data_IF_450242205932
#
_entry.id   IF_450242205932
#
_cell.length_a   1.000
_cell.length_b   1.000
_cell.length_c   1.000
_cell.angle_alpha   90.00
_cell.angle_beta   90.00
_cell.angle_gamma   90.00
#
_symmetry.space_group_name_H-M   'P 1'
#
loop_
_entity.id
_entity.type
_entity.pdbx_description
1 polymer ?
#
# COMPACT_ATOMS: atom_id res chain seq x y z
N UNK A 1 -2.36 3.95 25.43
CA UNK A 1 -1.73 3.05 25.55
C UNK A 1 -2.50 2.64 27.53
N UNK A 2 -2.23 1.25 27.84
CA UNK A 2 -2.60 1.28 29.13
C UNK A 2 -1.38 0.33 29.42
N UNK A 3 -0.88 0.67 31.07
CA UNK A 3 0.03 0.17 31.32
C UNK A 3 -0.11 -1.52 31.42
N UNK A 4 1.00 -2.04 31.14
CA UNK A 4 0.74 -3.76 31.54
C UNK A 4 0.84 -4.33 33.61
N UNK A 5 1.35 -3.33 34.42
CA UNK A 5 1.16 -3.23 35.51
C UNK A 5 0.55 -1.56 36.12
N UNK A 6 0.64 -2.19 37.69
CA UNK A 6 0.08 -0.71 38.63
C UNK A 6 1.44 -0.17 38.74
N UNK A 7 2.47 -0.61 38.57
CA UNK A 7 4.06 -0.62 38.95
C UNK A 7 4.55 1.31 38.34
N UNK A 8 4.65 2.29 38.47
CA UNK A 8 5.02 3.42 38.25
C UNK A 8 5.78 3.81 36.46
N UNK A 9 6.65 2.67 37.08
CA UNK A 9 7.39 2.60 35.64
C UNK A 9 6.79 2.01 34.42
N UNK A 10 6.11 1.18 34.63
CA UNK A 10 4.81 0.93 33.49
C UNK A 10 3.93 1.97 33.17
N UNK A 11 3.69 2.76 34.04
CA UNK A 11 2.52 3.79 33.82
C UNK A 11 3.50 4.78 32.92
N UNK A 12 4.52 5.30 33.89
CA UNK A 12 5.56 6.05 32.72
C UNK A 12 5.94 5.65 31.48
N UNK A 13 6.00 5.10 30.99
CA UNK A 13 6.24 3.92 29.92
C UNK A 13 5.02 3.67 28.88
N UNK A 14 3.91 3.71 29.42
CA UNK A 14 2.89 4.06 28.66
C UNK A 14 2.23 5.59 28.51
N UNK A 15 2.67 6.42 28.92
CA UNK A 15 2.57 7.82 29.11
C UNK A 15 3.23 8.40 27.97
N UNK A 16 4.67 8.07 27.87
CA UNK A 16 6.21 7.94 27.23
C UNK A 16 5.07 7.49 25.50
N UNK A 17 4.85 6.20 25.44
CA UNK A 17 4.13 5.68 24.33
C UNK A 17 2.81 6.36 23.59
N UNK A 18 2.07 7.41 24.82
CA UNK A 18 1.04 7.81 24.14
C UNK A 18 1.74 9.22 23.24
N UNK A 19 2.29 10.00 23.78
CA UNK A 19 3.34 11.17 23.62
C UNK A 19 3.90 10.43 22.13
N UNK A 20 4.31 9.52 22.08
CA UNK A 20 5.49 9.10 20.81
C UNK A 20 4.26 8.82 19.86
N UNK A 21 2.83 8.00 20.09
CA UNK A 21 1.76 7.92 19.54
C UNK A 21 0.92 9.08 18.60
N UNK A 22 1.14 9.97 19.38
CA UNK A 22 0.27 10.98 19.30
C UNK A 22 1.32 12.27 18.14
N UNK A 23 2.49 11.98 18.37
CA UNK A 23 3.71 13.08 17.78
C UNK A 23 3.34 11.99 16.51
N UNK A 24 3.53 10.95 16.27
CA UNK A 24 3.63 9.62 14.92
C UNK A 24 2.65 10.31 14.39
N UNK A 25 0.69 10.07 14.94
CA UNK A 25 0.00 10.55 14.37
C UNK A 25 -0.16 11.76 13.40
N UNK A 26 0.50 12.73 13.73
CA UNK A 26 0.42 14.07 13.11
C UNK A 26 1.63 13.93 12.15
N UNK A 27 2.78 13.88 12.55
CA UNK A 27 3.84 13.33 11.47
C UNK A 27 3.62 12.76 9.71
N UNK A 28 3.54 11.67 10.04
CA UNK A 28 2.70 10.22 9.19
C UNK A 28 1.34 11.19 8.68
N UNK A 29 1.12 11.96 9.38
CA UNK A 29 -0.61 12.70 8.44
C UNK A 29 -1.86 11.91 8.53
N UNK A 30 -1.96 10.69 9.30
CA UNK A 30 -2.75 9.93 9.90
C UNK A 30 -4.21 9.72 9.06
N UNK A 31 -4.50 11.35 9.50
CA UNK A 31 -6.06 11.55 9.11
C UNK A 31 -6.28 11.87 7.59
N UNK A 32 -5.42 12.26 6.93
CA UNK A 32 -5.62 12.00 5.40
C UNK A 32 -5.49 10.03 5.00
N UNK A 33 -4.80 9.91 5.99
CA UNK A 33 -4.39 7.92 5.21
C UNK A 33 -5.74 7.88 6.20
N UNK A 34 -6.63 7.83 6.97
CA UNK A 34 -7.59 7.26 7.28
C UNK A 34 -8.78 7.59 6.26
N UNK A 35 -8.85 8.73 5.40
CA UNK A 35 -10.57 9.01 4.22
C UNK A 35 -9.63 7.88 3.56
N UNK A 36 -8.49 7.82 2.74
CA UNK A 36 -8.61 6.91 2.02
C UNK A 36 -8.72 5.81 2.37
N UNK A 37 -8.53 5.19 3.73
CA UNK A 37 -8.99 3.69 4.49
C UNK A 37 -10.22 3.39 4.19
N UNK A 38 -11.37 4.34 4.98
CA UNK A 38 -12.69 4.78 4.54
C UNK A 38 -12.88 4.26 3.51
N UNK A 39 -12.98 4.96 2.21
CA UNK A 39 -13.39 4.74 0.77
C UNK A 39 -12.80 3.62 0.57
N UNK A 40 -11.74 2.96 1.05
CA UNK A 40 -11.23 1.83 0.45
C UNK A 40 -12.26 0.50 0.95
N UNK A 41 -12.54 0.93 2.52
CA UNK A 41 -13.90 0.08 3.04
C UNK A 41 -15.02 0.13 2.43
N UNK A 42 -15.54 1.43 2.19
CA UNK A 42 -16.75 1.34 1.67
C UNK A 42 -17.30 0.76 0.59
N UNK A 43 -16.00 0.67 -0.68
CA UNK A 43 -15.77 0.76 -1.49
C UNK A 43 -15.70 -1.28 -2.31
N UNK A 44 -14.63 -1.55 -1.28
CA UNK A 44 -14.12 -2.89 -1.46
C UNK A 44 -14.37 -4.15 -0.25
N UNK A 45 -14.84 -3.27 0.95
CA UNK A 45 -15.35 -3.64 2.09
C UNK A 45 -13.78 -4.33 3.16
N UNK A 46 -12.61 -4.00 2.19
CA UNK A 46 -11.37 -4.57 3.15
C UNK A 46 -10.57 -3.07 3.17
N UNK A 47 -9.82 -2.67 3.85
CA UNK A 47 -8.88 -2.03 3.55
C UNK A 47 -7.37 -2.62 4.46
N UNK A 48 -6.04 -2.50 3.94
CA UNK A 48 -4.48 -2.85 4.43
C UNK A 48 -4.03 -1.56 4.97
N UNK A 49 -3.48 -1.55 6.11
CA UNK A 49 -2.01 -1.13 6.56
C UNK A 49 -0.85 -1.61 6.30
N UNK A 50 -0.02 -1.25 5.41
CA UNK A 50 1.73 -1.58 5.58
C UNK A 50 2.36 -0.80 6.40
N UNK A 51 2.81 -1.67 7.54
CA UNK A 51 3.48 -0.81 8.76
C UNK A 51 4.83 -1.62 8.39
N UNK A 52 5.75 -0.45 7.92
CA UNK A 52 7.53 -0.78 7.60
C UNK A 52 8.87 0.41 8.70
N UNK A 53 9.38 -0.07 8.78
CA UNK A 53 10.56 0.86 9.19
C UNK A 53 11.21 1.43 7.73
N UNK A 54 11.31 2.93 7.75
CA UNK A 54 12.53 3.24 6.87
C UNK A 54 13.38 4.41 7.49
N UNK A 55 14.72 3.72 7.58
CA UNK A 55 16.19 4.26 7.85
C UNK A 55 16.24 5.68 7.73
N UNK A 56 16.25 5.99 5.91
CA UNK A 56 16.07 7.02 5.54
C UNK A 56 15.32 8.17 5.99
N UNK A 57 14.20 8.01 6.38
CA UNK A 57 13.40 9.04 7.21
C UNK A 57 13.95 9.38 8.45
N UNK A 58 13.29 10.60 8.63
CA UNK A 58 13.98 11.25 9.88
C UNK A 58 14.47 12.50 9.30
N UNK A 59 14.78 13.39 10.64
CA UNK A 59 15.69 14.23 10.74
C UNK A 59 17.55 13.29 10.94
N UNK A 60 17.98 14.38 10.19
CA UNK A 60 19.59 13.68 9.92
C UNK A 60 19.92 14.79 10.93
N UNK A 61 21.08 13.81 11.47
CA UNK A 61 21.90 14.27 12.66
C UNK A 61 23.31 13.93 12.20
N UNK A 62 24.58 15.17 12.76
CA UNK A 62 25.95 14.56 12.15
C UNK A 62 26.45 13.47 13.49
N UNK A 63 26.71 12.38 12.79
CA UNK A 63 27.34 11.29 13.48
C UNK A 63 28.88 11.78 13.54
N UNK A 64 29.15 12.27 14.54
CA UNK A 64 30.72 12.66 14.86
C UNK A 64 30.83 13.54 16.33
N UNK A 65 31.74 12.90 16.96
CA UNK A 65 32.22 13.84 18.14
C UNK A 65 32.63 15.11 18.45
N UNK A 66 33.00 15.54 16.86
CA UNK A 66 33.46 17.13 16.67
C UNK A 66 32.55 17.80 15.44
N UNK A 67 32.20 18.76 16.22
CA UNK A 67 31.60 19.72 15.29
C UNK A 67 32.83 20.49 15.31
N UNK A 68 33.39 20.57 14.13
CA UNK A 68 34.56 21.62 14.29
C UNK A 68 34.24 22.90 14.37
N UNK A 69 34.71 23.32 14.91
CA UNK A 69 34.46 24.95 14.90
C UNK A 69 35.61 25.54 13.99
N UNK A 70 35.29 26.41 13.45
CA UNK A 70 35.33 27.37 12.17
C UNK A 70 36.77 27.73 12.34
N UNK A 71 37.69 27.97 13.51
CA UNK A 71 38.89 28.41 13.87
C UNK A 71 39.94 26.69 13.40
N UNK A 72 38.88 25.77 13.58
CA UNK A 72 39.61 24.26 13.30
C UNK A 72 39.47 23.87 12.06
N UNK A 73 38.68 24.26 10.62
CA UNK A 73 38.27 24.13 9.62
C UNK A 73 39.61 25.00 9.02
N UNK A 74 40.05 26.07 9.68
CA UNK A 74 40.71 27.26 9.00
C UNK A 74 41.99 26.60 9.10
N UNK A 75 42.47 26.21 10.00
CA UNK A 75 43.58 25.34 10.18
C UNK A 75 44.02 24.39 9.69
N UNK A 76 42.86 23.32 9.25
CA UNK A 76 42.98 21.58 8.90
C UNK A 76 42.27 21.47 7.70
N UNK A 77 42.42 21.93 6.48
CA UNK A 77 41.30 21.60 5.46
C UNK A 77 41.89 20.45 4.51
N UNK A 78 42.68 19.47 4.74
CA UNK A 78 43.00 18.47 4.51
C UNK A 78 42.08 17.43 5.03
N UNK A 79 42.15 17.67 6.62
CA UNK A 79 41.92 16.16 7.46
C UNK A 79 40.33 16.76 7.73
N UNK A 80 39.51 17.07 7.25
CA UNK A 80 37.52 17.55 7.65
C UNK A 80 37.29 15.73 7.56
N UNK A 81 37.44 15.23 8.82
CA UNK A 81 36.96 13.94 8.73
C UNK A 81 35.17 14.07 7.88
N UNK A 82 35.09 12.60 7.52
CA UNK A 82 33.58 12.61 6.59
C UNK A 82 32.40 12.53 7.65
N UNK A 83 32.22 14.02 7.59
CA UNK A 83 31.14 13.86 8.54
C UNK A 83 29.41 13.07 7.70
N UNK A 84 29.36 11.57 8.34
CA UNK A 84 28.28 10.73 7.57
C UNK A 84 26.99 11.56 8.61
N UNK A 85 26.08 11.58 7.21
CA UNK A 85 25.04 11.93 7.59
C UNK A 85 24.05 10.82 8.56
N UNK A 86 23.60 10.49 9.62
CA UNK A 86 22.93 9.77 9.90
C UNK A 86 21.88 10.01 10.32
N UNK A 87 20.27 9.48 9.44
CA UNK A 87 19.03 9.54 9.89
C UNK A 87 18.42 8.53 11.26
N UNK A 88 17.86 8.84 11.80
CA UNK A 88 17.14 8.51 13.04
C UNK A 88 16.10 7.52 12.44
N UNK A 89 15.57 7.38 11.18
CA UNK A 89 14.20 6.41 10.92
C UNK A 89 13.07 6.88 11.19
N UNK A 90 12.31 6.32 10.69
CA UNK A 90 10.95 6.79 11.11
C UNK A 90 9.96 5.43 10.45
N UNK A 91 9.04 5.14 11.45
CA UNK A 91 7.97 4.19 10.84
C UNK A 91 6.98 4.48 10.06
N UNK A 92 6.85 3.97 8.51
CA UNK A 92 6.10 4.94 7.37
C UNK A 92 4.88 3.13 7.20
N UNK A 93 3.68 4.38 7.25
CA UNK A 93 2.31 3.35 7.45
C UNK A 93 1.76 3.89 5.94
N UNK A 94 1.42 2.71 5.24
CA UNK A 94 0.70 3.05 3.67
C UNK A 94 -0.70 2.60 3.46
N UNK A 95 -1.54 3.30 3.55
CA UNK A 95 -2.94 2.62 2.98
C UNK A 95 -2.69 2.00 1.35
N UNK A 96 -3.22 0.59 1.47
CA UNK A 96 -2.65 -0.23 0.74
C UNK A 96 -4.35 -0.77 -0.12
N UNK A 97 -4.61 -1.05 -0.77
CA UNK A 97 -5.83 -1.25 -1.62
C UNK A 97 -6.03 -2.86 -1.60
N UNK A 98 -7.08 -3.53 -1.39
CA UNK A 98 -7.06 -4.94 -0.98
C UNK A 98 -7.00 -5.15 -2.87
N UNK A 99 -6.65 -5.00 -3.83
CA UNK A 99 -6.81 -5.07 -5.32
C UNK A 99 -5.43 -5.38 -5.29
N UNK A 100 -4.54 -4.91 -4.11
CA UNK A 100 -2.63 -4.94 -4.51
C UNK A 100 -2.10 -6.14 -3.76
N UNK A 101 -3.12 -6.18 -2.84
CA UNK A 101 -2.58 -7.55 -1.70
C UNK A 101 -3.39 -8.95 -2.03
N UNK A 102 -2.20 -10.08 -2.25
CA UNK A 102 -2.87 -11.12 -1.96
C UNK A 102 -2.36 -11.70 -0.54
N UNK A 103 -3.48 -12.81 -0.34
CA UNK A 103 -3.42 -13.24 0.99
C UNK A 103 -3.93 -14.75 0.76
N UNK A 104 -3.42 -15.68 2.07
CA UNK A 104 -3.55 -16.62 2.50
C UNK A 104 -5.27 -17.47 1.90
N UNK A 105 -5.32 -18.20 0.80
CA UNK A 105 -7.08 -18.45 0.38
C UNK A 105 -7.67 -19.35 2.05
N UNK A 106 -7.01 -20.05 2.61
CA UNK A 106 -6.98 -20.59 3.60
C UNK A 106 -7.49 -19.91 4.70
N UNK A 107 -6.77 -18.10 4.94
CA UNK A 107 -7.04 -17.48 6.09
C UNK A 107 -8.68 -17.29 5.96
N UNK A 108 -9.17 -16.99 7.53
CA UNK A 108 -10.71 -16.25 8.18
C UNK A 108 -9.89 -14.91 8.65
N UNK A 109 -8.89 -14.29 9.32
CA UNK A 109 -8.25 -13.55 9.68
C UNK A 109 -6.88 -13.45 9.36
N UNK A 110 -6.33 -12.41 10.10
CA UNK A 110 -4.69 -12.35 10.35
C UNK A 110 -4.10 -12.82 10.84
N UNK A 111 -5.23 -13.55 12.02
CA UNK A 111 -3.91 -14.35 12.97
C UNK A 111 -3.94 -15.58 12.65
N UNK A 112 -5.10 -16.18 11.47
CA UNK A 112 -4.95 -17.72 10.49
C UNK A 112 -4.19 -17.21 9.29
N UNK A 113 -3.76 -15.94 8.74
CA UNK A 113 -3.25 -15.80 7.45
C UNK A 113 -1.53 -16.45 7.62
N UNK A 114 -1.19 -17.28 6.57
CA UNK A 114 0.03 -17.74 6.65
C UNK A 114 0.82 -16.90 6.00
N UNK A 115 0.66 -16.11 4.70
CA UNK A 115 1.19 -15.91 3.77
C UNK A 115 0.84 -14.57 3.56
N UNK A 116 1.65 -13.31 3.28
CA UNK A 116 0.37 -12.39 2.43
C UNK A 116 1.60 -11.63 1.36
N UNK A 117 0.94 -11.20 -0.06
CA UNK A 117 2.20 -10.52 -0.87
C UNK A 117 1.41 -9.10 -1.10
N UNK A 118 2.29 -8.65 -1.27
CA UNK A 118 1.77 -7.27 -2.06
C UNK A 118 2.34 -6.64 -3.43
N UNK A 119 1.46 -6.34 -4.52
CA UNK A 119 2.32 -5.70 -6.02
C UNK A 119 2.10 -4.31 -5.77
N UNK A 120 3.34 -3.68 -5.69
CA UNK A 120 3.15 -2.51 -6.37
C UNK A 120 4.40 -2.73 -7.32
N UNK A 121 3.34 -1.23 -8.06
CA UNK A 121 4.04 -0.71 -9.48
C UNK A 121 5.31 0.14 -9.57
N UNK A 122 5.99 -0.03 -10.09
CA UNK A 122 7.51 0.74 -9.47
C UNK A 122 8.27 0.97 -10.73
N UNK A 123 8.57 2.36 -10.91
CA UNK A 123 9.38 2.72 -12.34
C UNK A 123 11.11 2.11 -12.08
N UNK A 124 11.01 1.04 -13.53
CA UNK A 124 12.61 -0.02 -13.81
C UNK A 124 13.76 1.42 -13.11
N UNK A 125 14.30 2.40 -13.17
CA UNK A 125 14.88 3.28 -12.45
C UNK A 125 15.02 2.93 -11.41
N UNK A 126 14.10 3.30 -10.98
CA UNK A 126 14.15 3.32 -9.29
C UNK A 126 13.97 1.85 -8.32
N UNK A 127 13.40 0.73 -9.30
CA UNK A 127 13.83 -0.62 -9.45
C UNK A 127 15.37 -0.90 -9.16
N UNK A 128 16.03 -0.25 -10.33
CA UNK A 128 17.95 -0.39 -10.45
C UNK A 128 18.25 0.67 -9.19
N UNK A 129 18.04 1.92 -9.00
CA UNK A 129 18.23 2.46 -7.83
C UNK A 129 18.88 1.68 -6.74
N UNK A 130 17.74 1.26 -6.27
CA UNK A 130 17.35 0.17 -5.02
C UNK A 130 18.18 -1.20 -4.98
N UNK A 131 18.48 -1.61 -5.98
CA UNK A 131 19.15 -3.04 -5.86
C UNK A 131 19.90 -3.13 -7.12
N UNK A 132 20.65 -2.41 -7.08
CA UNK A 132 22.07 -2.15 -8.21
C UNK A 132 22.39 -3.28 -8.69
N UNK A 133 22.60 -4.14 -8.04
CA UNK A 133 23.35 -5.81 -8.92
C UNK A 133 21.75 -6.04 -9.24
N UNK A 134 20.91 -6.66 -9.61
CA UNK A 134 19.95 -7.67 -9.50
C UNK A 134 19.02 -6.87 -10.38
N UNK A 135 18.86 -5.87 -10.10
CA UNK A 135 17.84 -4.68 -10.87
C UNK A 135 18.04 -4.07 -12.29
N UNK A 136 19.71 -4.58 -12.89
CA UNK A 136 20.16 -4.62 -13.80
C UNK A 136 19.34 -5.74 -14.69
N UNK A 137 18.96 -6.85 -14.17
CA UNK A 137 18.42 -7.92 -15.30
C UNK A 137 16.68 -7.66 -15.04
N UNK A 138 16.61 -6.91 -14.68
CA UNK A 138 14.96 -6.77 -14.95
C UNK A 138 14.65 -5.79 -15.46
N UNK A 139 13.36 -6.63 -16.53
CA UNK A 139 13.15 -5.99 -18.12
C UNK A 139 11.80 -5.24 -17.40
N UNK A 140 11.10 -3.71 -18.18
CA UNK A 140 10.42 -3.39 -18.14
C UNK A 140 9.27 -4.57 -18.57
N UNK A 141 7.59 -4.44 -17.72
CA UNK A 141 6.35 -5.54 -18.12
C UNK A 141 6.20 -4.91 -18.91
N UNK A 142 6.23 -5.04 -20.04
CA UNK A 142 5.73 -4.58 -21.49
C UNK A 142 3.91 -5.19 -21.46
N UNK A 143 3.85 -6.27 -20.61
CA UNK A 143 2.46 -7.14 -20.82
C UNK A 143 1.43 -6.90 -19.51
N UNK A 144 2.18 -5.83 -18.90
CA UNK A 144 1.09 -5.21 -17.42
C UNK A 144 -0.13 -4.56 -18.10
N UNK A 145 -1.10 -5.44 -18.97
CA UNK A 145 -2.57 -5.14 -19.26
C UNK A 145 -3.66 -4.93 -18.06
N UNK A 146 -2.97 -3.76 -16.97
CA UNK A 146 -4.02 -3.51 -15.97
C UNK A 146 -5.08 -3.47 -16.42
N UNK A 147 -5.98 -4.85 -15.75
CA UNK A 147 -7.46 -5.16 -15.54
C UNK A 147 -8.35 -4.02 -16.06
N UNK A 148 -8.84 -4.11 -17.14
CA UNK A 148 -9.50 -3.11 -17.95
C UNK A 148 -10.42 -2.15 -17.46
N UNK A 149 -10.99 -2.57 -15.79
CA UNK A 149 -11.47 -2.00 -15.12
C UNK A 149 -10.21 -1.09 -14.17
N UNK A 150 -9.51 -1.55 -13.93
CA UNK A 150 -8.19 -0.43 -13.57
C UNK A 150 -7.73 0.96 -14.38
N UNK A 151 -7.86 0.09 -15.61
CA UNK A 151 -8.08 0.89 -17.01
C UNK A 151 -8.63 2.32 -17.22
N UNK A 152 -10.24 1.65 -16.94
CA UNK A 152 -11.36 2.60 -17.07
C UNK A 152 -11.03 3.96 -16.15
N UNK A 153 -10.90 3.11 -14.84
CA UNK A 153 -10.71 4.28 -13.62
C UNK A 153 -9.64 5.00 -13.65
N UNK A 154 -8.67 4.61 -13.98
CA UNK A 154 -7.30 5.32 -14.24
C UNK A 154 -7.25 6.08 -15.26
N UNK A 155 -7.64 5.83 -16.63
CA UNK A 155 -8.13 6.81 -17.65
C UNK A 155 -9.46 8.19 -17.16
N UNK A 156 -10.47 8.11 -16.28
CA UNK A 156 -11.21 8.75 -16.02
C UNK A 156 -10.69 9.55 -15.30
N UNK A 157 -9.54 9.30 -13.97
CA UNK A 157 -8.93 10.09 -13.58
C UNK A 157 -7.80 11.00 -13.80
N UNK A 158 -6.91 10.13 -15.01
CA UNK A 158 -5.99 10.17 -15.52
C UNK A 158 -6.12 11.48 -17.04
N UNK A 159 -7.20 12.08 -17.28
CA UNK A 159 -8.20 13.12 -17.89
C UNK A 159 -6.61 13.99 -18.05
N UNK A 160 -6.37 14.30 -17.38
CA UNK A 160 -5.17 15.85 -17.59
C UNK A 160 -3.82 15.33 -18.11
N UNK A 161 -3.63 14.10 -18.40
CA UNK A 161 -2.28 13.43 -19.36
C UNK A 161 -2.27 12.60 -20.31
N UNK A 162 -2.85 12.85 -21.32
CA UNK A 162 -2.95 12.60 -22.62
C UNK A 162 -0.83 12.42 -23.42
N UNK A 163 -0.28 11.97 -22.54
CA UNK A 163 0.80 11.47 -23.01
C UNK A 163 0.76 9.90 -23.27
N UNK A 164 1.08 9.35 -24.57
CA UNK A 164 0.77 7.84 -25.34
C UNK A 164 2.02 7.09 -24.71
N UNK A 165 2.83 7.51 -24.22
CA UNK A 165 4.40 7.05 -24.14
C UNK A 165 4.49 6.30 -22.52
N UNK A 166 3.86 6.73 -21.53
CA UNK A 166 4.44 6.37 -20.54
C UNK A 166 4.21 4.67 -19.72
N UNK A 167 3.57 3.57 -20.34
CA UNK A 167 2.94 2.37 -20.15
C UNK A 167 4.54 1.81 -20.03
N UNK A 168 5.62 2.09 -20.70
CA UNK A 168 6.32 1.10 -20.97
C UNK A 168 8.02 0.87 -20.28
N UNK A 169 7.83 1.74 -18.73
CA UNK A 169 9.30 2.22 -17.74
C UNK A 169 9.07 1.51 -16.65
N UNK A 170 7.24 0.94 -16.25
CA UNK A 170 7.07 0.37 -14.82
C UNK A 170 7.42 -1.37 -14.94
N UNK A 171 7.68 -1.83 -13.57
CA UNK A 171 7.31 -3.08 -13.64
C UNK A 171 6.98 -3.84 -11.93
N UNK A 172 6.22 -4.89 -12.10
CA UNK A 172 5.22 -5.29 -11.05
C UNK A 172 6.26 -5.88 -9.73
N UNK A 173 6.57 -5.20 -9.26
CA UNK A 173 7.34 -5.90 -7.38
C UNK A 173 6.44 -5.99 -6.69
N UNK A 174 6.76 -7.90 -6.54
CA UNK A 174 5.85 -8.06 -5.67
C UNK A 174 6.46 -8.43 -4.29
N UNK A 175 6.16 -8.02 -3.56
CA UNK A 175 7.07 -8.47 -1.89
C UNK A 175 6.09 -9.42 -1.10
N UNK A 176 6.40 -10.94 -0.74
CA UNK A 176 6.15 -11.59 -0.07
C UNK A 176 6.36 -11.82 1.10
N UNK A 177 6.00 -12.22 2.19
CA UNK A 177 5.99 -12.52 3.80
C UNK A 177 5.13 -13.74 4.03
N UNK A 178 6.22 -14.39 4.66
CA UNK A 178 5.22 -15.45 5.01
C UNK A 178 5.25 -15.94 6.56
N UNK A 179 4.69 -15.99 7.45
CA UNK A 179 5.04 -16.42 8.75
C UNK A 179 5.69 -17.86 9.07
N UNK A 180 6.31 -18.26 10.43
CA UNK A 180 7.21 -19.11 10.46
C UNK A 180 6.13 -20.55 10.69
N UNK A 181 6.84 -21.60 9.71
CA UNK A 181 6.11 -22.55 9.68
C UNK A 181 7.13 -23.65 9.13
N UNK A 182 6.79 -25.00 9.28
CA UNK A 182 7.79 -25.96 8.96
C UNK A 182 8.97 -26.18 8.36
N UNK A 183 8.29 -25.64 6.69
CA UNK A 183 9.58 -25.11 5.61
C UNK A 183 10.38 -23.47 5.87
N UNK A 184 10.04 -22.73 6.57
CA UNK A 184 10.62 -21.52 7.21
C UNK A 184 10.35 -21.25 8.62
N UNK A 185 11.68 -22.20 9.47
CA UNK A 185 11.35 -21.77 10.91
C UNK A 185 11.15 -20.31 11.29
N UNK A 186 11.86 -19.55 10.98
CA UNK A 186 11.73 -18.13 11.09
C UNK A 186 11.18 -17.29 10.28
N UNK A 187 10.21 -17.80 9.54
CA UNK A 187 9.76 -16.99 8.37
C UNK A 187 10.22 -16.53 6.99
N UNK A 188 9.81 -15.90 6.50
CA UNK A 188 10.41 -15.66 4.75
C UNK A 188 9.92 -14.51 4.37
N UNK A 189 10.75 -13.90 3.92
CA UNK A 189 10.64 -12.30 2.67
C UNK A 189 10.88 -12.52 1.81
N UNK A 190 10.74 -12.20 0.16
CA UNK A 190 11.32 -12.11 -0.81
C UNK A 190 10.48 -10.88 -1.47
N UNK A 191 11.15 -10.57 -2.11
CA UNK A 191 11.05 -9.33 -3.01
C UNK A 191 11.13 -9.86 -4.84
N UNK A 192 10.28 -9.79 -5.36
CA UNK A 192 10.27 -10.63 -6.72
C UNK A 192 9.98 -9.50 -7.83
N UNK A 193 10.93 -8.91 -8.75
CA UNK A 193 10.39 -8.51 -9.97
C UNK A 193 10.08 -9.14 -11.21
N UNK A 194 9.09 -9.14 -11.74
CA UNK A 194 8.84 -10.04 -13.40
C UNK A 194 9.40 -11.61 -13.02
N UNK A 195 10.56 -12.32 -13.29
CA UNK A 195 11.68 -13.02 -12.65
C UNK A 195 12.37 -13.41 -12.50
N UNK A 196 13.04 -11.80 -11.75
CA UNK A 196 13.85 -11.92 -10.73
C UNK A 196 14.01 -11.84 -9.18
N UNK A 197 14.58 -12.52 -8.51
CA UNK A 197 14.73 -12.21 -7.06
C UNK A 197 15.40 -11.37 -7.11
N UNK A 198 14.88 -10.38 -6.34
CA UNK A 198 15.40 -8.63 -5.93
C UNK A 198 15.93 -9.04 -4.73
N UNK A 199 15.48 -9.29 -3.85
CA UNK A 199 15.79 -9.60 -2.26
C UNK A 199 15.09 -10.61 -1.78
N UNK A 200 15.95 -11.50 -0.81
CA UNK A 200 15.72 -12.65 -0.15
C UNK A 200 16.31 -12.72 1.12
N UNK A 201 15.32 -13.12 2.33
CA UNK A 201 15.80 -13.44 3.76
C UNK A 201 15.00 -14.69 4.57
N UNK A 202 15.43 -14.99 5.00
CA UNK A 202 15.24 -16.79 5.51
C UNK A 202 14.21 -16.35 7.03
N UNK A 203 14.24 -14.90 7.26
CA UNK A 203 13.70 -14.47 8.24
C UNK A 203 12.37 -13.52 8.38
N UNK A 204 11.09 -13.13 8.90
CA UNK A 204 10.18 -12.60 8.83
C UNK A 204 11.17 -11.42 9.03
N UNK A 205 10.63 -9.98 8.98
CA UNK A 205 11.19 -8.66 9.29
C UNK A 205 9.91 -8.36 10.72
N UNK A 206 10.65 -8.01 11.67
CA UNK A 206 9.82 -8.32 12.95
C UNK A 206 9.02 -9.12 13.65
N UNK A 207 9.15 -10.38 12.60
CA UNK A 207 8.18 -11.72 13.48
C UNK A 207 7.23 -11.59 13.23
N UNK A 208 6.38 -10.91 12.42
CA UNK A 208 4.81 -10.41 12.00
C UNK A 208 4.47 -9.91 10.80
N UNK A 209 3.68 -10.28 10.44
CA UNK A 209 3.22 -9.72 8.92
C UNK A 209 3.09 -8.58 8.70
N UNK A 210 3.76 -7.37 8.70
CA UNK A 210 3.85 -6.27 8.19
C UNK A 210 2.05 -5.35 7.71
N UNK A 211 1.29 -6.07 8.02
CA UNK A 211 -0.03 -5.73 7.76
C UNK A 211 -1.04 -5.44 8.75
N UNK A 212 -1.88 -4.72 9.03
CA UNK A 212 -3.05 -4.51 9.91
C UNK A 212 -4.19 -4.47 9.01
N UNK A 213 -5.12 -5.12 8.76
CA UNK A 213 -6.44 -5.31 8.02
C UNK A 213 -7.43 -4.81 9.06
N UNK A 214 -8.23 -3.66 8.20
CA UNK A 214 -9.78 -2.85 8.74
C UNK A 214 -10.77 -3.37 7.71
N UNK A 215 -12.12 -3.96 8.50
CA UNK A 215 -13.22 -4.51 7.07
C UNK A 215 -14.33 -3.54 7.72
N UNK A 216 -14.84 -3.00 6.52
CA UNK A 216 -16.39 -2.26 6.55
C UNK A 216 -17.24 -3.21 7.65
N UNK A 217 -17.71 -4.08 6.72
CA UNK A 217 -18.62 -4.97 7.77
C UNK A 217 -18.24 -6.65 7.21
N UNK A 218 -18.03 -7.30 8.40
CA UNK A 218 -17.47 -8.76 8.59
C UNK A 218 -18.33 -9.63 8.01
N UNK A 219 -17.75 -10.67 7.13
CA UNK A 219 -18.76 -11.83 6.95
C UNK A 219 -18.20 -12.93 7.50
N UNK A 220 -18.99 -13.37 8.64
CA UNK A 220 -18.44 -14.96 9.13
C UNK A 220 -17.66 -15.58 8.49
N UNK A 221 -16.54 -16.37 8.58
CA UNK A 221 -15.67 -17.16 7.74
C UNK A 221 -15.34 -17.11 6.50
N UNK A 222 -15.45 -15.22 6.10
CA UNK A 222 -14.03 -14.70 4.81
C UNK A 222 -13.37 -14.15 5.88
N UNK A 223 -12.24 -14.38 4.83
CA UNK A 223 -11.55 -13.25 5.27
C UNK A 223 -11.17 -11.35 5.09
N UNK A 224 -12.13 -11.17 3.91
CA UNK A 224 -12.45 -9.79 3.59
C UNK A 224 -13.63 -9.43 3.51
N UNK A 225 -13.70 -8.40 4.12
CA UNK A 225 -15.46 -7.49 4.48
C UNK A 225 -16.57 -7.59 3.04
N UNK A 226 -17.17 -7.05 3.48
CA UNK A 226 -18.45 -6.38 2.31
C UNK A 226 -18.58 -4.89 2.22
N UNK A 227 -18.21 -4.37 1.20
CA UNK A 227 -18.20 -3.08 1.29
C UNK A 227 -19.52 -2.31 0.87
N UNK A 228 -20.07 -1.29 1.15
CA UNK A 228 -21.69 -0.80 1.28
C UNK A 228 -22.13 -0.85 -0.55
N UNK A 229 -20.78 -0.66 -0.97
CA UNK A 229 -21.42 -0.29 -2.70
C UNK A 229 -21.47 -1.87 -3.42
N UNK A 230 -21.55 -3.27 -2.47
CA UNK A 230 -21.77 -3.88 -2.79
C UNK A 230 -23.43 -4.68 -3.01
N UNK A 231 -24.40 -3.92 -1.83
CA UNK A 231 -25.36 -3.95 -1.30
C UNK A 231 -26.41 -3.02 -2.29
N UNK A 232 -25.38 -2.02 -3.08
CA UNK A 232 -26.33 -1.01 -3.75
C UNK A 232 -26.30 -1.93 -4.91
N UNK A 233 -25.49 -2.21 -5.45
CA UNK A 233 -25.37 -2.86 -7.10
C UNK A 233 -26.30 -3.80 -7.10
N UNK A 234 -27.22 -4.58 -6.57
CA UNK A 234 -28.74 -5.21 -6.98
C UNK A 234 -29.63 -3.83 -7.54
N UNK A 235 -29.26 -3.10 -7.02
CA UNK A 235 -30.77 -1.92 -6.85
C UNK A 235 -30.17 -1.04 -8.08
N UNK A 236 -28.90 -0.76 -8.10
CA UNK A 236 -28.79 0.20 -9.39
C UNK A 236 -28.89 -0.74 -10.65
N UNK A 237 -28.33 -1.84 -10.79
CA UNK A 237 -28.59 -2.66 -11.73
C UNK A 237 -30.44 -2.72 -12.41
N UNK A 238 -31.17 -2.77 -11.72
CA UNK A 238 -32.44 -2.54 -11.92
C UNK A 238 -33.08 -1.11 -11.59
N UNK A 239 -32.31 -0.14 -11.73
CA UNK A 239 -32.76 1.25 -12.15
C UNK A 239 -31.97 1.38 -13.40
N UNK A 240 -30.88 1.18 -14.11
CA UNK A 240 -30.35 1.35 -14.93
C UNK A 240 -31.06 0.43 -15.96
N UNK A 241 -31.72 -0.74 -15.47
CA UNK A 241 -32.58 -1.50 -16.62
C UNK A 241 -33.36 -0.63 -17.01
N UNK A 242 -34.65 -0.67 -15.68
CA UNK A 242 -35.43 0.77 -16.20
C UNK A 242 -35.52 1.83 -16.83
N UNK A 243 -34.51 2.38 -16.82
CA UNK A 243 -34.19 3.69 -17.50
C UNK A 243 -34.06 3.28 -18.89
N UNK A 244 -33.10 2.28 -19.53
CA UNK A 244 -33.14 1.59 -20.47
C UNK A 244 -34.65 1.68 -21.07
N UNK A 245 -34.88 0.78 -20.84
CA UNK A 245 -36.97 0.77 -21.09
C UNK A 245 -36.93 1.49 -21.61
N UNK A 246 -37.22 2.74 -20.29
CA UNK A 246 -38.27 3.79 -21.07
C UNK A 246 -37.83 4.62 -21.89
N UNK A 247 -36.61 4.58 -22.14
CA UNK A 247 -35.43 4.89 -23.44
C UNK A 247 -35.87 4.53 -24.65
N UNK A 248 -35.64 3.19 -24.73
CA UNK A 248 -36.37 2.10 -25.62
C UNK A 248 -37.75 2.73 -25.77
N UNK A 249 -38.87 2.05 -25.01
CA UNK A 249 -39.99 2.76 -25.60
C UNK A 249 -40.05 4.21 -26.06
N UNK A 250 -39.67 5.02 -25.30
CA UNK A 250 -39.83 6.48 -25.73
C UNK A 250 -39.03 6.52 -27.46
N UNK A 251 -38.58 5.98 -27.99
CA UNK A 251 -37.80 5.76 -29.28
C UNK A 251 -38.22 4.70 -29.58
N UNK A 252 -39.25 3.84 -29.37
CA UNK A 252 -40.19 3.54 -30.73
C UNK A 252 -41.56 4.16 -30.33
N UNK A 253 -42.17 4.39 -29.59
CA UNK A 253 -43.55 5.41 -29.27
C UNK A 253 -43.25 6.48 -29.75
N UNK A 254 -42.18 7.65 -29.61
CA UNK A 254 -42.02 8.67 -30.02
C UNK A 254 -42.18 8.96 -31.68
N UNK A 255 -42.16 8.10 -32.42
CA UNK A 255 -42.91 7.96 -33.79
C UNK A 255 -43.96 7.00 -33.95
N UNK A 256 -45.29 7.08 -33.65
CA UNK A 256 -46.11 6.35 -34.08
C UNK A 256 -47.06 6.18 -35.76
N UNK A 257 -45.69 5.22 -36.07
CA UNK A 257 -45.92 4.59 -37.55
C UNK A 257 -47.80 4.10 -37.74
N UNK A 258 -48.51 5.06 -38.22
CA UNK A 258 -49.94 4.59 -38.91
C UNK A 258 -49.65 4.26 -40.03
N UNK A 259 -50.25 2.81 -40.14
CA UNK A 259 -50.70 1.81 -41.06
C UNK A 259 -52.30 1.96 -41.33
N UNK A 260 -52.06 3.15 -42.31
CA UNK A 260 -53.46 3.13 -43.03
C UNK A 260 -53.90 1.31 -44.04
N UNK A 261 -54.86 0.94 -43.68
CA UNK A 261 -55.43 0.27 -45.02
C UNK A 261 -56.13 1.05 -45.74
N UNK A 262 -56.18 0.25 -47.03
CA UNK A 262 -56.48 1.23 -48.18
C UNK A 262 -58.07 0.27 -48.50
#
# INVERSE_FOLDING_TARGET
CSPATTDEDDIEAARQCEHMLDYLWHELGMQVKLHEAVKWMAIAGTVFFKVWWDDDAGDGYLDGEVQPTLDYVAENIQDVPEVSESRTGLPVIDVISPLEVGWDPGAKDMDTCRWMAHANLMHIDEVRARWPDKGKHVKPDASYEVDQYSQQVLREFSRASQTDDQSLDRVMVLEYFERPSPRHPEGYYAIVAESVLLEEQEVLPYGKLPFVMARHNTVPGRFSGEGVVTSIIPAQKELNKSISQRIENKNLHAQPKWRAEK
#
